data_IF_831842621139
#
_entry.id   IF_831842621139
#
_cell.length_a   1.000
_cell.length_b   1.000
_cell.length_c   1.000
_cell.angle_alpha   90.00
_cell.angle_beta   90.00
_cell.angle_gamma   90.00
#
_symmetry.space_group_name_H-M   'P 1'
#
loop_
_entity.id
_entity.type
_entity.pdbx_description
1 polymer ?
#
# COMPACT_ATOMS: atom_id res chain seq x y z
N UNK A 1 -53.97 39.00 29.02
CA UNK A 1 -54.31 37.84 28.86
C UNK A 1 -53.72 37.24 27.59
N UNK A 2 -52.97 36.30 27.37
CA UNK A 2 -52.31 35.43 26.20
C UNK A 2 -52.99 34.96 25.09
N UNK A 3 -52.23 35.25 24.02
CA UNK A 3 -52.84 33.59 22.85
C UNK A 3 -52.53 34.26 21.39
N UNK A 4 -51.48 33.78 20.98
CA UNK A 4 -50.57 33.90 19.59
C UNK A 4 -51.64 32.67 18.82
N UNK A 5 -51.71 32.80 17.77
CA UNK A 5 -51.24 31.73 16.32
C UNK A 5 -51.89 32.41 15.20
N UNK A 6 -50.97 32.31 14.17
CA UNK A 6 -51.93 31.73 13.03
C UNK A 6 -50.69 30.83 12.32
N UNK A 7 -50.96 29.23 12.53
CA UNK A 7 -49.72 28.55 11.56
C UNK A 7 -50.81 28.00 10.37
N UNK A 8 -50.47 28.02 9.30
CA UNK A 8 -49.84 27.33 8.21
C UNK A 8 -50.08 27.50 6.89
N UNK A 9 -48.84 27.35 6.42
CA UNK A 9 -48.37 26.43 4.93
C UNK A 9 -48.76 27.55 4.13
N UNK A 10 -47.38 27.91 3.62
CA UNK A 10 -46.99 26.94 2.26
C UNK A 10 -45.31 27.15 1.45
N UNK A 11 -44.91 26.56 0.64
CA UNK A 11 -43.31 26.53 0.31
C UNK A 11 -42.42 25.64 1.23
N UNK A 12 -42.22 24.44 0.84
CA UNK A 12 -41.98 23.83 0.05
C UNK A 12 -40.94 24.11 -1.17
N UNK A 13 -39.61 24.12 -0.88
CA UNK A 13 -38.56 23.93 -1.76
C UNK A 13 -37.16 23.11 -1.49
N UNK A 14 -37.00 22.05 -1.10
CA UNK A 14 -35.78 21.20 -1.79
C UNK A 14 -34.70 21.99 -1.77
N UNK A 15 -33.72 21.14 -0.96
CA UNK A 15 -32.33 20.87 -0.84
C UNK A 15 -32.29 19.31 -0.36
N UNK A 16 -32.19 18.67 -1.22
CA UNK A 16 -31.32 17.33 -1.91
C UNK A 16 -30.08 17.43 -0.82
N UNK A 17 -29.93 16.49 0.38
CA UNK A 17 -28.89 16.22 0.81
C UNK A 17 -28.72 14.77 0.27
N UNK A 18 -28.11 14.76 -1.40
CA UNK A 18 -27.35 13.53 -1.39
C UNK A 18 -26.19 13.01 -0.61
N UNK A 19 -26.85 11.93 0.79
CA UNK A 19 -25.80 11.48 1.41
C UNK A 19 -25.64 10.17 1.27
N UNK A 20 -24.53 9.57 1.08
CA UNK A 20 -24.07 8.37 1.73
C UNK A 20 -24.55 6.81 0.77
N UNK A 21 -24.07 7.30 -0.90
CA UNK A 21 -23.19 5.47 -0.95
C UNK A 21 -22.08 5.47 -0.21
N UNK A 22 -21.43 5.77 0.25
CA UNK A 22 -20.17 5.32 0.75
C UNK A 22 -20.51 5.62 2.58
N UNK A 23 -19.90 4.22 3.29
CA UNK A 23 -20.36 4.12 4.93
C UNK A 23 -19.21 5.18 5.31
N UNK A 24 -20.06 5.63 6.65
CA UNK A 24 -19.06 6.50 7.08
C UNK A 24 -17.15 5.77 7.86
N UNK A 25 -16.53 6.98 7.20
CA UNK A 25 -15.23 6.75 7.27
C UNK A 25 -14.40 5.78 8.42
N UNK A 26 -13.96 4.52 8.07
CA UNK A 26 -13.52 4.18 9.08
C UNK A 26 -12.25 3.25 8.92
N UNK A 27 -11.84 2.44 10.11
CA UNK A 27 -10.66 1.87 10.04
C UNK A 27 -10.67 0.49 9.24
N UNK A 28 -11.80 -0.09 9.42
CA UNK A 28 -12.35 -1.30 8.92
C UNK A 28 -12.76 -0.82 7.26
N UNK A 29 -13.15 -0.17 6.65
CA UNK A 29 -13.21 0.23 5.44
C UNK A 29 -11.67 0.92 4.28
N UNK A 30 -11.44 1.74 5.19
CA UNK A 30 -9.81 1.33 5.25
C UNK A 30 -8.75 0.23 5.02
N UNK A 31 -9.26 -0.67 5.74
CA UNK A 31 -8.60 -1.60 5.47
C UNK A 31 -8.97 -2.91 3.97
N UNK A 32 -10.55 -2.65 4.23
CA UNK A 32 -10.84 -3.33 2.95
C UNK A 32 -10.96 -3.12 1.36
N UNK A 33 -10.42 -1.32 1.43
CA UNK A 33 -10.05 -0.65 -0.02
C UNK A 33 -8.34 -1.36 -0.19
N UNK A 34 -7.79 -1.52 0.92
CA UNK A 34 -6.03 -1.67 0.77
C UNK A 34 -5.96 -3.11 0.66
N UNK A 35 -7.02 -4.17 1.06
CA UNK A 35 -6.98 -5.43 0.75
C UNK A 35 -7.35 -5.84 -0.80
N UNK A 36 -8.15 -4.91 -1.08
CA UNK A 36 -8.36 -4.68 -2.72
C UNK A 36 -7.81 -4.40 -3.35
N UNK A 37 -6.55 -3.08 -3.16
CA UNK A 37 -5.24 -2.89 -3.78
C UNK A 37 -4.61 -3.91 -4.17
N UNK A 38 -4.40 -4.73 -3.01
CA UNK A 38 -3.26 -6.00 -2.55
C UNK A 38 -4.05 -6.77 -3.95
N UNK A 39 -5.41 -7.40 -3.90
CA UNK A 39 -5.51 -8.69 -4.61
C UNK A 39 -5.75 -8.29 -5.93
N UNK A 40 -6.14 -6.49 -6.51
CA UNK A 40 -6.22 -6.54 -7.86
C UNK A 40 -4.85 -6.33 -8.75
N UNK A 41 -3.85 -5.44 -7.62
CA UNK A 41 -2.83 -5.23 -8.31
C UNK A 41 -2.10 -6.70 -8.74
N UNK A 42 -2.52 -7.47 -7.90
CA UNK A 42 -1.42 -9.29 -7.72
C UNK A 42 -2.11 -10.07 -8.98
N UNK A 43 -3.42 -9.40 -9.54
CA UNK A 43 -4.03 -10.42 -10.73
C UNK A 43 -3.53 -9.35 -11.89
N UNK A 44 -2.99 -8.12 -11.65
CA UNK A 44 -2.58 -7.43 -12.95
C UNK A 44 -3.21 -6.55 -13.10
N UNK A 45 -5.28 -6.52 -12.50
CA UNK A 45 -5.75 -5.24 -12.70
C UNK A 45 -5.58 -4.19 -12.23
N UNK A 46 -4.64 -3.45 -12.41
CA UNK A 46 -4.29 -1.96 -12.82
C UNK A 46 -5.07 -1.08 -12.18
N UNK A 47 -6.15 -1.22 -13.29
CA UNK A 47 -7.40 -0.17 -13.17
C UNK A 47 -7.60 -0.37 -11.77
N UNK A 48 -8.04 -1.16 -11.61
CA UNK A 48 -9.27 -1.33 -9.91
C UNK A 48 -7.94 -1.12 -8.83
N UNK A 49 -6.58 -1.49 -9.04
CA UNK A 49 -6.22 -1.14 -8.00
C UNK A 49 -5.48 0.23 -7.52
N UNK A 50 -5.93 1.17 -8.61
CA UNK A 50 -5.80 2.83 -8.80
C UNK A 50 -6.83 3.24 -8.62
N UNK A 51 -8.59 2.62 -9.00
CA UNK A 51 -9.30 3.26 -8.06
C UNK A 51 -9.37 2.71 -6.47
N UNK A 52 -9.27 1.12 -6.38
CA UNK A 52 -9.27 1.00 -4.71
C UNK A 52 -8.25 2.05 -3.79
N UNK A 53 -7.15 2.26 -4.82
CA UNK A 53 -6.22 3.23 -4.08
C UNK A 53 -6.73 4.55 -3.55
N UNK A 54 -7.62 4.94 -4.64
CA UNK A 54 -8.00 6.39 -4.35
C UNK A 54 -9.21 6.22 -3.49
N UNK A 55 -10.19 5.41 -3.48
CA UNK A 55 -10.84 5.07 -2.18
C UNK A 55 -10.11 5.35 -0.80
N UNK A 56 -8.82 4.60 -0.95
CA UNK A 56 -8.27 4.49 0.02
C UNK A 56 -7.80 6.27 0.37
N UNK A 57 -7.23 6.99 -0.32
CA UNK A 57 -6.91 7.93 0.39
C UNK A 57 -7.84 8.96 0.68
N UNK A 58 -9.12 8.33 -0.45
CA UNK A 58 -10.33 9.65 0.31
C UNK A 58 -10.82 8.93 1.74
N UNK A 59 -10.52 7.73 1.95
CA UNK A 59 -11.26 7.38 3.59
C UNK A 59 -10.24 7.94 4.08
N UNK A 60 -8.89 7.58 4.19
CA UNK A 60 -7.91 8.14 5.08
C UNK A 60 -8.04 9.50 5.52
N UNK A 61 -8.23 10.32 4.20
CA UNK A 61 -8.28 11.91 4.37
C UNK A 61 -9.37 12.14 5.59
N UNK A 62 -10.27 11.42 5.18
CA UNK A 62 -11.27 11.74 6.30
C UNK A 62 -11.52 11.45 8.12
N UNK A 63 -10.22 10.82 8.15
CA UNK A 63 -10.06 10.33 9.41
C UNK A 63 -9.62 11.59 10.03
N UNK A 64 -10.09 11.77 11.66
CA UNK A 64 -10.21 12.66 12.74
C UNK A 64 -8.33 12.76 12.87
N UNK A 65 -7.91 14.00 12.70
CA UNK A 65 -6.13 14.30 12.67
C UNK A 65 -5.55 14.02 14.37
N UNK A 66 -6.71 13.72 15.24
CA UNK A 66 -6.45 14.18 16.69
C UNK A 66 -6.40 12.75 17.64
N UNK A 67 -7.09 11.76 16.90
CA UNK A 67 -6.99 10.52 17.45
C UNK A 67 -5.83 9.80 18.26
N UNK A 68 -6.00 9.49 19.45
CA UNK A 68 -4.61 8.33 19.82
C UNK A 68 -4.51 7.21 19.60
N UNK A 69 -3.36 6.82 19.20
CA UNK A 69 -3.15 6.03 17.75
C UNK A 69 -3.49 4.34 18.80
N UNK A 70 -4.67 4.18 18.69
CA UNK A 70 -5.30 3.11 19.12
C UNK A 70 -4.60 2.02 17.88
N UNK A 71 -4.45 0.70 18.77
CA UNK A 71 -3.97 -0.38 17.67
C UNK A 71 -4.72 -0.62 16.41
N UNK A 72 -6.08 -0.73 16.76
CA UNK A 72 -7.04 -0.37 15.94
C UNK A 72 -7.20 0.60 14.81
N UNK A 73 -6.41 1.51 15.00
CA UNK A 73 -6.41 2.59 13.91
C UNK A 73 -5.89 2.14 12.67
N UNK A 74 -6.05 2.96 11.45
CA UNK A 74 -5.26 2.53 10.41
C UNK A 74 -4.67 3.65 9.67
N UNK A 75 -2.86 3.35 9.92
CA UNK A 75 -2.19 4.16 10.15
C UNK A 75 -1.63 5.06 8.46
N UNK A 76 -1.02 6.11 8.44
CA UNK A 76 -0.52 6.46 7.38
C UNK A 76 0.49 5.77 6.60
N UNK A 77 1.39 4.63 7.51
CA UNK A 77 1.96 3.57 7.44
C UNK A 77 1.74 2.60 6.26
N UNK A 78 0.08 2.29 6.80
CA UNK A 78 -0.14 1.18 6.33
C UNK A 78 -1.04 2.02 5.03
N UNK A 79 -1.42 3.00 4.59
CA UNK A 79 -1.53 3.64 2.81
C UNK A 79 -0.65 3.85 2.41
N UNK A 80 0.53 4.60 2.80
CA UNK A 80 2.17 4.53 1.89
C UNK A 80 2.59 3.18 1.36
N UNK A 81 2.67 2.10 2.12
CA UNK A 81 2.69 0.49 1.92
C UNK A 81 1.67 0.04 0.91
N UNK A 82 0.07 0.46 1.10
CA UNK A 82 -0.31 -0.23 0.32
C UNK A 82 -0.28 0.83 -1.66
N UNK A 83 -0.14 1.61 -1.24
CA UNK A 83 0.17 2.52 -2.66
C UNK A 83 1.65 2.31 -3.54
N UNK A 84 2.21 1.66 -2.85
CA UNK A 84 3.87 1.97 -2.59
C UNK A 84 3.69 0.08 -3.55
N UNK A 85 3.00 -0.79 -3.42
CA UNK A 85 2.65 -1.89 -3.13
C UNK A 85 1.94 -2.17 -4.89
N UNK A 86 0.85 -1.39 -4.74
CA UNK A 86 0.25 -0.61 -6.34
C UNK A 86 1.11 -0.64 -7.17
N UNK A 87 1.80 0.52 -6.82
CA UNK A 87 2.57 1.48 -7.99
C UNK A 87 3.95 0.19 -8.41
N UNK A 88 4.56 -0.76 -7.75
CA UNK A 88 5.54 -1.14 -8.13
C UNK A 88 5.01 -2.61 -8.94
N UNK A 89 4.13 -3.11 -8.78
CA UNK A 89 3.26 -4.11 -9.49
C UNK A 89 2.63 -4.11 -10.81
N UNK A 90 2.20 -2.62 -10.99
CA UNK A 90 1.91 -1.62 -12.28
C UNK A 90 3.37 -0.76 -13.10
N UNK A 91 4.20 -1.27 -12.36
CA UNK A 91 5.48 -0.85 -12.88
C UNK A 91 5.53 0.89 -13.39
N UNK A 92 4.91 1.73 -12.38
CA UNK A 92 4.63 2.71 -12.29
C UNK A 92 6.10 3.49 -11.94
N UNK A 93 6.15 4.78 -12.89
CA UNK A 93 7.99 5.34 -12.17
C UNK A 93 7.67 5.98 -11.10
N UNK A 94 6.23 6.10 -10.27
CA UNK A 94 6.14 7.11 -9.26
C UNK A 94 6.61 6.02 -7.86
N UNK A 95 6.68 4.99 -7.62
CA UNK A 95 6.81 3.62 -7.40
C UNK A 95 7.69 3.68 -6.33
N UNK A 96 9.02 4.62 -6.98
CA UNK A 96 10.09 4.76 -5.85
C UNK A 96 10.18 5.54 -4.73
N UNK A 97 9.80 6.83 -5.46
CA UNK A 97 9.23 7.83 -4.75
C UNK A 97 8.09 7.85 -3.68
N UNK A 98 7.48 7.17 -4.06
CA UNK A 98 6.14 6.36 -2.94
C UNK A 98 7.11 5.51 -1.85
N UNK A 99 7.98 4.55 -2.01
CA UNK A 99 8.30 3.87 -1.23
C UNK A 99 9.33 4.83 -0.12
N UNK A 100 10.12 5.79 -0.82
CA UNK A 100 11.00 6.76 -0.23
C UNK A 100 10.14 7.21 1.17
N UNK A 101 9.31 7.58 0.59
CA UNK A 101 8.00 8.60 1.21
C UNK A 101 7.28 7.68 2.48
N UNK A 102 7.02 6.37 1.98
CA UNK A 102 6.70 5.26 2.93
C UNK A 102 8.03 5.50 4.38
N UNK A 103 9.39 5.37 3.51
CA UNK A 103 10.18 4.75 4.25
C UNK A 103 10.52 5.71 5.57
N UNK A 104 10.66 7.14 5.01
CA UNK A 104 10.22 8.20 6.11
C UNK A 104 9.76 8.24 7.09
N UNK A 105 8.31 7.52 6.81
CA UNK A 105 7.54 7.18 7.88
C UNK A 105 7.81 6.40 9.38
N UNK A 106 8.96 5.58 8.68
CA UNK A 106 9.17 4.59 10.10
C UNK A 106 10.36 4.90 10.74
N UNK A 107 10.45 4.59 11.85
CA UNK A 107 11.35 4.94 12.68
C UNK A 107 12.76 4.19 12.16
N UNK A 108 13.78 4.74 12.26
CA UNK A 108 15.48 3.61 11.59
C UNK A 108 15.70 2.57 12.40
N UNK A 109 14.79 2.05 13.70
CA UNK A 109 15.04 1.04 14.11
C UNK A 109 14.15 -0.56 14.01
N UNK A 110 12.99 0.04 12.97
CA UNK A 110 11.74 -0.29 12.57
C UNK A 110 12.61 -1.58 11.51
N UNK A 111 13.14 -2.74 11.55
CA UNK A 111 13.66 -3.48 10.55
C UNK A 111 12.59 -4.22 9.96
N UNK A 112 11.60 -4.46 10.56
CA UNK A 112 10.76 -5.96 9.85
C UNK A 112 10.18 -4.34 8.50
N UNK A 113 9.22 -3.86 8.90
CA UNK A 113 8.71 -3.49 7.83
C UNK A 113 9.45 -2.19 6.27
N UNK A 114 10.75 -1.71 7.15
CA UNK A 114 12.12 -1.13 6.29
C UNK A 114 12.12 -2.16 5.45
N UNK A 115 12.89 -3.12 6.18
CA UNK A 115 13.48 -4.41 5.06
C UNK A 115 12.32 -4.48 3.91
N UNK A 116 11.08 -4.34 4.13
CA UNK A 116 10.07 -5.11 3.03
C UNK A 116 9.89 -3.82 2.21
N UNK A 117 10.06 -2.40 2.73
CA UNK A 117 10.14 -1.56 1.66
C UNK A 117 11.22 -1.46 1.03
N UNK A 118 12.53 -1.95 1.16
CA UNK A 118 13.87 -1.51 0.59
C UNK A 118 13.61 -2.89 -0.62
N UNK A 119 12.83 -3.88 -0.55
CA UNK A 119 12.53 -4.99 -1.10
C UNK A 119 11.41 -4.60 -2.30
N UNK A 120 10.59 -4.13 -1.80
CA UNK A 120 9.78 -3.41 -2.59
C UNK A 120 10.66 -2.32 -3.81
N UNK A 121 11.33 -1.17 -3.31
CA UNK A 121 12.30 -0.36 -3.65
C UNK A 121 12.91 -1.29 -5.06
N UNK A 122 13.52 -2.36 -4.37
CA UNK A 122 15.02 -3.34 -5.44
C UNK A 122 13.92 -3.85 -6.77
N UNK A 123 12.74 -4.01 -6.58
CA UNK A 123 11.74 -4.78 -7.01
C UNK A 123 10.90 -3.30 -8.61
N UNK A 124 11.10 -2.31 -7.90
CA UNK A 124 10.97 -1.22 -8.68
C UNK A 124 12.30 -0.94 -9.56
N UNK A 125 13.32 -1.15 -9.21
CA UNK A 125 14.84 -1.26 -9.77
C UNK A 125 14.46 -1.68 -11.04
N UNK A 126 14.27 -3.20 -10.95
CA UNK A 126 14.02 -4.56 -11.94
C UNK A 126 13.11 -3.83 -13.07
N UNK A 127 12.30 -3.41 -12.34
CA UNK A 127 11.29 -2.93 -13.50
C UNK A 127 11.70 -1.67 -14.27
N UNK A 128 12.17 -1.07 -13.76
CA UNK A 128 12.81 0.11 -14.38
C UNK A 128 14.31 -0.41 -15.24
N UNK A 129 14.38 -1.78 -15.11
CA UNK A 129 15.66 -2.07 -16.18
C UNK A 129 17.17 -2.10 -15.63
N UNK A 130 16.97 -1.75 -14.16
CA UNK A 130 17.60 -1.43 -13.42
C UNK A 130 18.22 -3.20 -13.01
N UNK A 131 18.04 -4.01 -13.28
CA UNK A 131 18.08 -5.46 -13.12
C UNK A 131 19.42 -6.28 -12.11
N UNK A 132 20.52 -5.60 -12.15
CA UNK A 132 21.69 -5.90 -11.21
C UNK A 132 21.36 -5.39 -10.19
N UNK A 133 21.46 -3.94 -10.16
CA UNK A 133 21.09 -3.05 -9.31
C UNK A 133 20.25 -3.45 -8.02
N UNK A 134 19.06 -3.60 -8.30
CA UNK A 134 17.64 -4.46 -7.92
C UNK A 134 17.87 -5.70 -7.29
N UNK A 135 18.64 -6.66 -8.00
CA UNK A 135 19.02 -7.93 -7.43
C UNK A 135 20.36 -8.00 -6.36
N UNK A 136 20.98 -7.05 -6.67
CA UNK A 136 22.20 -6.61 -5.39
C UNK A 136 21.29 -6.31 -3.95
N UNK A 137 20.97 -5.24 -4.29
CA UNK A 137 19.59 -4.36 -2.69
C UNK A 137 18.93 -5.46 -2.39
N UNK A 138 18.41 -6.27 -3.42
CA UNK A 138 17.52 -7.41 -2.74
C UNK A 138 18.16 -8.07 -2.28
N UNK A 139 19.15 -8.62 -2.14
CA UNK A 139 20.12 -9.48 -1.65
C UNK A 139 20.71 -8.95 -0.71
N UNK A 140 21.55 -7.89 -0.28
CA UNK A 140 21.73 -7.13 0.40
C UNK A 140 20.76 -7.00 1.76
N UNK A 141 19.67 -6.59 1.86
CA UNK A 141 17.94 -6.74 2.19
C UNK A 141 18.35 -8.09 2.85
N UNK A 142 18.22 -9.14 2.35
CA UNK A 142 17.72 -10.15 2.83
C UNK A 142 18.89 -10.50 3.49
N UNK A 143 20.16 -10.79 3.76
CA UNK A 143 21.38 -11.17 4.25
C UNK A 143 21.30 -10.26 5.39
N UNK A 144 21.34 -9.08 5.23
CA UNK A 144 21.09 -7.63 6.71
C UNK A 144 19.96 -8.17 7.83
N UNK A 145 19.11 -9.40 7.44
CA UNK A 145 17.98 -9.41 7.95
C UNK A 145 17.36 -11.29 8.03
N UNK A 146 18.37 -12.03 8.19
CA UNK A 146 18.28 -13.07 8.14
C UNK A 146 16.63 -13.64 8.64
N UNK A 147 16.74 -13.30 9.85
CA UNK A 147 16.09 -14.30 10.44
C UNK A 147 14.11 -13.63 10.18
N UNK A 148 14.11 -12.23 9.32
CA UNK A 148 12.73 -11.25 9.48
C UNK A 148 11.91 -12.42 8.41
N UNK A 149 11.70 -13.50 8.92
CA UNK A 149 10.35 -14.29 7.94
C UNK A 149 9.11 -13.53 7.68
N UNK A 150 8.98 -12.94 7.53
CA UNK A 150 7.47 -12.16 7.34
C UNK A 150 6.55 -12.46 6.19
N UNK A 151 5.11 -12.93 6.36
CA UNK A 151 4.77 -13.44 5.15
C UNK A 151 4.59 -12.30 3.97
N UNK A 152 4.97 -11.07 4.05
CA UNK A 152 5.08 -9.70 3.23
C UNK A 152 6.79 -10.61 2.23
N UNK A 153 8.04 -10.63 3.11
CA UNK A 153 9.07 -10.90 2.25
C UNK A 153 8.94 -11.72 1.60
N UNK A 154 8.53 -12.78 2.04
CA UNK A 154 8.30 -14.30 1.36
C UNK A 154 7.42 -13.56 -0.10
N UNK A 155 6.19 -13.51 0.21
CA UNK A 155 5.85 -12.60 -1.15
C UNK A 155 6.37 -11.68 -2.19
N UNK A 156 7.21 -10.42 -1.60
CA UNK A 156 7.84 -9.51 -2.81
C UNK A 156 9.25 -10.33 -2.93
N UNK A 157 10.09 -11.24 -2.05
CA UNK A 157 10.85 -11.97 -3.20
C UNK A 157 10.72 -12.43 -3.80
N UNK A 158 9.53 -13.98 -3.75
CA UNK A 158 9.32 -14.22 -5.10
C UNK A 158 8.60 -13.63 -5.74
N UNK A 159 8.13 -12.40 -6.10
CA UNK A 159 7.26 -11.25 -6.96
C UNK A 159 8.83 -10.84 -7.81
N UNK A 160 9.96 -10.36 -6.64
CA UNK A 160 10.65 -9.94 -7.64
C UNK A 160 11.80 -11.22 -8.41
N UNK A 161 12.03 -12.42 -8.01
CA UNK A 161 11.82 -13.80 -9.42
C UNK A 161 11.46 -14.03 -10.56
N UNK A 162 10.01 -13.50 -10.21
CA UNK A 162 8.86 -13.70 -11.31
C UNK A 162 9.59 -12.58 -12.36
N UNK A 163 9.38 -11.20 -11.81
CA UNK A 163 9.38 -10.29 -12.37
C UNK A 163 10.82 -10.20 -13.24
N UNK A 164 12.15 -11.15 -12.90
CA UNK A 164 13.17 -11.36 -13.99
C UNK A 164 12.73 -11.44 -15.24
N UNK A 165 13.94 -10.97 -15.97
CA UNK A 165 14.10 -11.52 -17.28
C UNK A 165 14.77 -13.09 -17.43
N UNK A 166 14.26 -13.45 -18.71
CA UNK A 166 14.77 -14.96 -18.49
C UNK A 166 16.35 -15.13 -18.38
N UNK A 167 16.72 -14.00 -19.03
CA UNK A 167 18.55 -14.17 -18.66
C UNK A 167 18.75 -13.66 -17.39
N UNK A 168 18.21 -12.87 -16.78
CA UNK A 168 18.24 -12.21 -15.82
C UNK A 168 18.56 -13.62 -14.18
N UNK A 169 17.96 -14.33 -14.45
CA UNK A 169 17.82 -15.66 -13.76
C UNK A 169 18.92 -16.74 -13.67
N UNK A 170 19.85 -16.57 -14.74
CA UNK A 170 21.04 -17.05 -13.98
C UNK A 170 22.23 -16.39 -13.50
N UNK A 171 21.78 -14.82 -13.55
CA UNK A 171 22.72 -14.39 -12.50
C UNK A 171 23.15 -14.63 -11.08
N UNK A 172 24.14 -14.82 -10.89
CA UNK A 172 24.79 -15.38 -9.40
C UNK A 172 23.73 -15.04 -8.33
N UNK A 173 23.31 -13.30 -8.20
CA UNK A 173 22.63 -12.81 -7.51
C UNK A 173 20.88 -13.21 -7.15
N UNK A 174 20.89 -13.30 -8.46
CA UNK A 174 19.42 -14.12 -8.51
C UNK A 174 19.26 -15.79 -8.34
N UNK A 175 20.28 -16.75 -8.49
CA UNK A 175 20.12 -17.48 -7.81
C UNK A 175 20.09 -17.87 -6.57
N UNK A 176 21.36 -17.06 -5.78
CA UNK A 176 21.99 -16.94 -4.50
C UNK A 176 20.08 -16.32 -3.81
N UNK A 177 19.44 -15.16 -4.11
CA UNK A 177 18.32 -15.16 -3.82
C UNK A 177 17.19 -16.10 -3.86
N UNK A 178 17.17 -16.96 -5.10
CA UNK A 178 16.25 -18.25 -4.89
C UNK A 178 16.39 -19.06 -3.67
N UNK A 179 17.87 -19.35 -3.64
CA UNK A 179 18.13 -20.31 -2.71
C UNK A 179 18.00 -19.77 -1.24
N UNK A 180 18.23 -18.59 -0.90
CA UNK A 180 17.99 -18.25 0.41
C UNK A 180 16.54 -17.82 0.84
N UNK A 181 15.52 -18.17 -0.56
CA UNK A 181 13.98 -18.36 -0.28
C UNK A 181 13.31 -19.40 -0.59
N UNK A 182 14.09 -20.28 -0.82
CA UNK A 182 13.44 -21.72 -0.77
C UNK A 182 13.90 -22.91 0.82
N UNK A 183 15.19 -22.22 1.51
CA UNK A 183 15.49 -22.56 3.08
C UNK A 183 14.35 -21.80 4.01
N UNK A 184 13.08 -21.24 3.66
CA UNK A 184 12.48 -20.77 4.37
C UNK A 184 10.76 -21.17 4.87
#
# INVERSE_FOLDING_TARGET
>A
MLGRAPRDRHHQSDRRGDRDRGGTPSAGLARAYAARVYLTAAQGDFVQAHASLADLKRTFDLFPQDTEQSVLAFRETQLRWAESYAHILAGDSRARETVAHALDLYPSDAHGPRSNLELMDAAALIRAREVEAGLEQALTVVERHPDATTAARVVLTGQILRTLPSKARELPAARELQALTAGT
#
